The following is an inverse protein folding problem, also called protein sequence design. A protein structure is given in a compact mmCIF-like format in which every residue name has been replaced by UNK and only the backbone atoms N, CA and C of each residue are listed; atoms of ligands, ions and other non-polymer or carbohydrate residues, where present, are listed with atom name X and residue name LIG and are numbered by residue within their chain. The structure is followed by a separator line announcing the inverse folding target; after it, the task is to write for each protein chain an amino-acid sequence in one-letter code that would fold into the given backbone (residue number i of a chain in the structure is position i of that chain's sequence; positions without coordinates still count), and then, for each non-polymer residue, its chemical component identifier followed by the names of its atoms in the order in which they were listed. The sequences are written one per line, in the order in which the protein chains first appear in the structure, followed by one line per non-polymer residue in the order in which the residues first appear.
data_IF_662607666092
#
_entry.id   IF_662607666092
#
_cell.length_a   1.000
_cell.length_b   1.000
_cell.length_c   1.000
_cell.angle_alpha   90.00
_cell.angle_beta   90.00
_cell.angle_gamma   90.00
#
_symmetry.space_group_name_H-M   'P 1'
#
loop_
_entity.id
_entity.type
_entity.pdbx_description
1 polymer ?
#
# COMPACT_ATOMS: atom_id res chain seq x y z
N UNK A 1 3.45 -23.51 -23.26
CA UNK A 1 3.47 -23.50 -21.58
C UNK A 1 1.41 -22.46 -21.81
N UNK A 2 0.55 -22.02 -21.58
CA UNK A 2 -0.33 -21.91 -21.76
C UNK A 2 -0.02 -20.41 -20.87
N UNK A 3 0.01 -19.48 -21.40
CA UNK A 3 -0.01 -17.91 -20.51
C UNK A 3 -0.81 -18.13 -19.53
N UNK A 4 -0.76 -18.27 -17.84
CA UNK A 4 -1.35 -17.83 -17.17
C UNK A 4 -1.76 -16.32 -17.26
N UNK A 5 -3.68 -16.32 -17.20
CA UNK A 5 -3.59 -14.74 -17.43
C UNK A 5 -3.53 -14.57 -15.87
N UNK A 6 -2.54 -13.22 -15.41
CA UNK A 6 -2.54 -12.63 -13.87
C UNK A 6 -3.79 -12.01 -14.02
N UNK A 7 -4.70 -12.36 -12.80
CA UNK A 7 -5.89 -11.64 -12.58
C UNK A 7 -6.00 -11.08 -11.60
N UNK A 8 -6.92 -10.20 -11.17
CA UNK A 8 -6.93 -9.70 -9.82
C UNK A 8 -8.24 -11.00 -8.87
N UNK A 9 -7.77 -11.47 -7.78
CA UNK A 9 -8.87 -12.21 -6.99
C UNK A 9 -9.89 -11.29 -5.99
N UNK A 10 -11.06 -11.41 -6.78
CA UNK A 10 -12.13 -10.49 -6.03
C UNK A 10 -12.22 -10.95 -4.15
N UNK A 11 -12.17 -11.93 -3.93
CA UNK A 11 -12.40 -12.25 -2.87
C UNK A 11 -10.97 -11.49 -1.94
N UNK A 12 -9.93 -11.76 -2.41
CA UNK A 12 -8.89 -10.99 -1.85
C UNK A 12 -8.67 -9.47 -1.99
N UNK A 13 -9.52 -9.24 -3.18
CA UNK A 13 -9.37 -7.88 -3.23
C UNK A 13 -10.48 -7.21 -2.27
N UNK A 14 -11.49 -7.54 -2.45
CA UNK A 14 -12.84 -6.48 -1.07
C UNK A 14 -12.02 -7.11 0.08
N UNK A 15 -11.59 -8.29 0.19
CA UNK A 15 -11.04 -7.70 1.89
C UNK A 15 -9.90 -7.33 2.16
N UNK A 16 -8.89 -7.10 1.31
CA UNK A 16 -7.51 -6.23 1.59
C UNK A 16 -8.19 -4.72 1.51
N UNK A 17 -8.73 -4.60 0.52
CA UNK A 17 -9.67 -3.01 0.46
C UNK A 17 -10.06 -2.58 1.86
N UNK A 18 -11.15 -3.37 2.33
CA UNK A 18 -11.84 -3.54 3.26
C UNK A 18 -10.71 -3.32 4.51
N UNK A 19 -10.04 -4.19 5.27
CA UNK A 19 -9.03 -4.46 5.86
C UNK A 19 -7.93 -3.37 6.41
N UNK A 20 -7.78 -2.81 4.73
CA UNK A 20 -6.56 -1.63 4.83
C UNK A 20 -7.53 -0.35 5.26
N UNK A 21 -8.77 -0.04 5.23
CA UNK A 21 -9.65 0.86 5.20
C UNK A 21 -9.94 1.32 6.89
N UNK A 22 -10.35 -0.47 7.17
CA UNK A 22 -10.62 -0.22 8.73
C UNK A 22 -9.42 -0.26 9.36
N UNK A 23 -8.55 -0.64 9.19
CA UNK A 23 -7.43 -0.78 10.18
C UNK A 23 -6.91 0.76 10.03
N UNK A 24 -6.82 1.40 8.94
CA UNK A 24 -6.49 3.28 9.32
C UNK A 24 -7.41 3.77 10.00
N UNK A 25 -8.80 3.25 9.59
CA UNK A 25 -9.50 4.14 10.71
C UNK A 25 -8.92 3.86 12.23
N UNK A 26 -9.20 2.43 12.42
CA UNK A 26 -8.81 1.90 13.81
C UNK A 26 -7.58 2.93 14.45
N UNK A 27 -7.11 2.57 13.44
CA UNK A 27 -5.65 3.43 14.16
C UNK A 27 -5.58 5.15 14.09
N UNK A 28 -6.36 5.36 13.07
CA UNK A 28 -6.22 6.99 13.62
C UNK A 28 -7.76 7.32 14.97
N UNK A 29 -8.46 6.14 15.30
CA UNK A 29 -8.99 6.96 16.82
C UNK A 29 -8.17 6.15 17.70
N UNK A 30 -6.89 5.44 17.65
CA UNK A 30 -6.44 5.14 19.05
C UNK A 30 -5.17 5.83 19.13
N UNK A 31 -5.07 6.47 18.00
CA UNK A 31 -3.50 7.28 18.15
C UNK A 31 -4.23 9.12 18.50
N UNK A 32 -3.52 9.55 19.31
CA UNK A 32 -3.62 10.94 20.07
C UNK A 32 -4.03 11.80 18.85
N UNK A 33 -3.48 11.31 17.24
CA UNK A 33 -3.12 12.58 16.19
C UNK A 33 -4.31 12.30 15.14
N UNK A 34 -5.52 12.84 15.74
CA UNK A 34 -6.43 12.69 14.55
C UNK A 34 -6.21 13.08 13.66
N UNK A 35 -5.46 14.99 13.64
CA UNK A 35 -5.13 15.62 12.64
C UNK A 35 -3.80 15.28 11.65
N UNK A 36 -3.39 14.21 12.36
CA UNK A 36 -1.96 14.25 11.32
C UNK A 36 -2.59 13.04 10.31
N UNK A 37 -3.62 12.38 10.40
CA UNK A 37 -3.95 11.55 9.47
C UNK A 37 -4.59 12.25 7.86
N UNK A 38 -4.64 13.68 7.95
CA UNK A 38 -5.26 14.19 6.64
C UNK A 38 -3.99 14.12 6.31
N UNK A 39 -3.60 14.61 4.85
CA UNK A 39 -2.64 15.07 4.18
C UNK A 39 -2.44 16.38 4.51
N UNK A 40 -3.06 17.35 4.69
CA UNK A 40 -3.01 19.12 4.46
C UNK A 40 -2.18 19.24 5.90
N UNK A 41 -2.58 18.58 7.45
CA UNK A 41 -2.16 18.42 8.40
C UNK A 41 -0.32 18.06 8.31
N UNK A 42 -0.37 17.27 7.42
CA UNK A 42 1.16 16.73 7.28
C UNK A 42 1.71 17.77 7.27
N UNK A 43 1.50 18.00 5.67
CA UNK A 43 2.69 19.11 5.30
C UNK A 43 2.71 20.26 5.53
N UNK A 44 1.09 21.06 5.97
CA UNK A 44 1.05 22.20 6.67
C UNK A 44 1.51 22.38 8.48
N UNK A 45 1.22 21.22 8.91
CA UNK A 45 1.62 21.60 10.70
C UNK A 45 3.19 21.95 11.00
N UNK A 46 3.14 22.95 11.63
CA UNK A 46 4.72 23.25 12.43
C UNK A 46 5.21 22.20 13.19
N UNK A 47 4.34 21.40 13.98
CA UNK A 47 5.14 20.46 15.00
C UNK A 47 5.39 19.39 14.00
N UNK A 48 7.15 19.10 13.60
CA UNK A 48 7.58 18.18 13.02
C UNK A 48 7.75 16.95 13.59
N UNK A 49 7.43 16.79 15.45
CA UNK A 49 7.91 15.94 15.79
C UNK A 49 7.37 14.47 15.86
N UNK A 50 5.99 14.49 15.60
CA UNK A 50 5.17 13.41 14.96
C UNK A 50 4.74 12.96 13.83
N UNK A 51 5.31 13.57 12.74
CA UNK A 51 5.28 13.57 11.19
C UNK A 51 5.52 12.37 10.95
N UNK A 52 6.94 11.91 11.00
CA UNK A 52 7.57 10.61 10.55
C UNK A 52 7.01 9.22 11.46
N UNK A 53 6.50 9.23 12.80
CA UNK A 53 5.64 8.39 13.13
C UNK A 53 4.36 8.06 12.69
N UNK A 54 3.65 8.98 12.04
CA UNK A 54 2.19 8.85 11.70
C UNK A 54 2.55 8.20 10.27
N UNK A 55 3.54 8.97 9.22
CA UNK A 55 3.46 8.18 7.96
C UNK A 55 3.93 6.96 8.46
N UNK A 56 4.65 6.60 9.21
CA UNK A 56 5.09 5.09 8.97
C UNK A 56 4.05 4.20 9.75
N UNK A 57 3.51 4.65 10.68
CA UNK A 57 2.02 4.12 10.88
C UNK A 57 1.10 3.72 9.99
N UNK A 58 0.77 5.12 8.68
CA UNK A 58 0.05 4.45 7.46
C UNK A 58 0.51 3.79 6.54
N UNK A 59 2.09 3.79 6.85
CA UNK A 59 2.68 2.67 4.98
C UNK A 59 2.74 1.29 5.79
N UNK A 60 2.69 1.31 7.22
CA UNK A 60 2.69 -0.13 7.82
C UNK A 60 1.55 -0.91 7.70
N UNK A 61 0.51 -0.29 7.66
CA UNK A 61 -1.25 -1.03 7.69
C UNK A 61 -0.95 -1.59 6.08
N UNK A 62 -0.73 -1.05 5.14
CA UNK A 62 -0.95 -1.56 3.55
C UNK A 62 -0.06 -2.49 3.87
N UNK A 63 1.10 -2.62 3.88
CA UNK A 63 2.00 -3.90 4.39
C UNK A 63 1.85 -5.19 5.30
N UNK A 64 1.11 -4.98 6.12
CA UNK A 64 0.41 -5.75 7.46
C UNK A 64 -0.13 -6.27 6.37
N UNK A 65 -1.76 -5.77 5.85
CA UNK A 65 -2.28 -6.11 4.95
C UNK A 65 -1.90 -7.18 4.09
N UNK A 66 -1.21 -6.59 3.22
CA UNK A 66 -0.66 -7.65 2.07
C UNK A 66 0.18 -8.60 2.60
N UNK A 67 1.07 -8.92 3.62
CA UNK A 67 1.30 -9.64 4.73
C UNK A 67 0.27 -10.97 4.44
N UNK A 68 -0.97 -10.38 5.30
CA UNK A 68 -1.85 -11.31 6.29
C UNK A 68 -2.35 -11.92 5.15
N UNK A 69 -2.72 -11.19 3.70
CA UNK A 69 -3.89 -11.46 2.51
C UNK A 69 -3.01 -12.73 1.70
N UNK A 70 -1.31 -12.41 1.36
CA UNK A 70 -0.60 -14.04 1.96
C UNK A 70 -0.53 -14.96 2.52
N UNK A 71 -0.29 -14.81 3.79
CA UNK A 71 -0.54 -15.25 5.10
C UNK A 71 -0.91 -16.15 5.71
N UNK A 72 -2.45 -15.92 5.45
CA UNK A 72 -3.65 -16.82 5.86
C UNK A 72 -3.89 -17.65 4.89
N UNK A 73 -3.82 -17.05 3.92
CA UNK A 73 -4.60 -18.44 2.84
C UNK A 73 -3.33 -19.73 2.62
N UNK A 74 -1.90 -19.40 2.90
CA UNK A 74 -0.80 -19.98 2.97
C UNK A 74 -0.94 -20.97 4.07
N UNK A 75 -1.98 -20.24 5.63
CA UNK A 75 -1.82 -20.93 6.77
C UNK A 75 -2.92 -22.10 6.63
N UNK A 76 -4.12 -21.82 5.95
CA UNK A 76 -5.56 -22.34 5.75
C UNK A 76 -4.63 -23.44 4.74
N UNK A 77 -4.00 -23.37 3.82
CA UNK A 77 -3.35 -24.46 2.87
C UNK A 77 -2.84 -25.64 3.73
N UNK A 78 -2.15 -25.17 4.40
CA UNK A 78 -1.47 -26.24 5.66
C UNK A 78 -1.85 -26.96 6.46
N UNK A 79 -3.49 -26.39 7.18
CA UNK A 79 -4.25 -27.25 7.96
C UNK A 79 -5.12 -27.74 6.86
N UNK A 80 -5.71 -27.59 5.79
CA UNK A 80 -6.30 -28.36 5.37
C UNK A 80 -6.18 -29.78 4.37
N UNK A 81 -4.68 -29.81 4.17
CA UNK A 81 -4.09 -31.20 3.88
C UNK A 81 -4.88 -32.08 2.93
N UNK A 82 -6.30 -31.76 2.68
CA UNK A 82 -7.29 -32.92 2.06
C UNK A 82 -8.17 -32.37 0.95
N UNK A 83 -8.60 -31.45 1.01
CA UNK A 83 -9.33 -30.86 -0.48
C UNK A 83 -8.51 -30.43 -1.43
N UNK A 84 -9.10 -31.45 -2.49
CA UNK A 84 -7.47 -31.15 -3.75
C UNK A 84 -8.18 -29.97 -4.29
N UNK A 85 -9.41 -30.08 -4.10
CA UNK A 85 -10.24 -28.46 -5.03
C UNK A 85 -10.10 -27.02 -4.62
N UNK A 86 -9.82 -26.98 -3.51
CA UNK A 86 -9.69 -26.09 -2.67
C UNK A 86 -8.05 -25.63 -2.31
N UNK A 87 -7.33 -26.71 -2.32
CA UNK A 87 -5.50 -26.69 -2.54
C UNK A 87 -5.21 -25.96 -4.04
N UNK A 88 -5.62 -26.61 -4.63
CA UNK A 88 -5.76 -25.69 -6.13
C UNK A 88 -6.07 -24.05 -6.25
N UNK A 89 -6.84 -24.24 -5.82
CA UNK A 89 -7.59 -22.75 -5.71
C UNK A 89 -6.88 -21.85 -5.08
N UNK A 90 -6.35 -21.89 -3.99
CA UNK A 90 -5.61 -21.12 -2.79
C UNK A 90 -3.98 -21.09 -3.29
N UNK A 91 -3.90 -22.77 -4.38
CA UNK A 91 -2.33 -22.40 -4.30
C UNK A 91 -2.04 -21.32 -5.95
N UNK A 92 -2.95 -21.42 -6.69
CA UNK A 92 -3.29 -20.65 -8.04
C UNK A 92 -3.42 -19.16 -6.97
N UNK A 93 -4.15 -18.69 -6.19
CA UNK A 93 -4.29 -17.52 -5.72
C UNK A 93 -2.72 -17.08 -5.20
N UNK A 94 -2.01 -18.00 -4.45
CA UNK A 94 -0.82 -17.80 -4.02
C UNK A 94 0.35 -17.55 -4.42
N UNK A 95 0.51 -18.11 -6.10
CA UNK A 95 1.45 -18.44 -6.78
C UNK A 95 1.38 -17.38 -7.89
N UNK A 96 0.02 -16.76 -8.15
CA UNK A 96 -0.49 -15.89 -9.34
C UNK A 96 -1.21 -14.77 -8.69
N UNK A 97 -1.75 -14.56 -8.02
CA UNK A 97 -2.34 -13.27 -8.15
C UNK A 97 -2.28 -12.75 -6.74
N UNK A 98 -1.74 -12.69 -6.10
CA UNK A 98 -1.86 -12.31 -4.27
C UNK A 98 -0.97 -10.99 -4.44
N UNK A 99 -0.04 -10.90 -5.46
CA UNK A 99 0.86 -9.54 -5.60
C UNK A 99 0.16 -8.88 -6.01
N UNK A 100 -0.52 -8.56 -7.28
CA UNK A 100 -1.56 -8.26 -7.85
C UNK A 100 -2.47 -7.20 -7.37
N UNK A 101 -3.27 -8.60 -6.32
CA UNK A 101 -4.32 -8.19 -5.75
C UNK A 101 -3.77 -7.10 -4.47
N UNK A 102 -2.64 -7.55 -3.89
CA UNK A 102 -2.35 -6.96 -2.73
C UNK A 102 -2.11 -5.34 -3.14
N UNK A 103 -1.47 -5.50 -4.36
CA UNK A 103 -1.35 -3.40 -4.94
C UNK A 103 -2.75 -2.85 -5.66
N UNK A 104 -2.84 -3.70 -5.73
CA UNK A 104 -4.65 -2.95 -6.33
C UNK A 104 -5.25 -2.39 -5.21
N UNK A 105 -5.56 -3.58 -3.85
CA UNK A 105 -6.57 -3.54 -2.90
C UNK A 105 -5.65 -2.12 -2.38
N UNK A 106 -4.17 -2.26 -2.18
CA UNK A 106 -3.66 -1.33 -1.59
C UNK A 106 -3.68 0.24 -2.15
N UNK A 107 -3.93 0.19 -3.26
CA UNK A 107 -4.42 1.47 -4.81
C UNK A 107 -5.66 2.02 -4.35
N UNK A 108 -6.68 1.06 -4.30
CA UNK A 108 -7.92 1.56 -4.52
C UNK A 108 -8.59 2.01 -2.56
N UNK A 109 -8.38 1.13 -1.77
CA UNK A 109 -7.95 1.50 -0.43
C UNK A 109 -8.01 3.48 0.06
N UNK A 110 -6.52 3.47 -1.00
CA UNK A 110 -5.53 4.54 -0.65
C UNK A 110 -6.80 5.80 -1.24
N UNK A 111 -7.30 5.36 -2.77
CA UNK A 111 -8.37 6.27 -3.13
C UNK A 111 -9.68 6.26 -2.50
N UNK A 112 -10.02 5.59 -2.10
CA UNK A 112 -11.02 5.40 -1.15
C UNK A 112 -11.07 6.29 -0.09
N UNK A 113 -10.17 6.27 0.82
CA UNK A 113 -9.88 6.94 2.00
C UNK A 113 -9.40 8.33 1.47
N UNK A 114 -8.81 8.59 0.56
CA UNK A 114 -8.71 10.35 -0.21
C UNK A 114 -9.91 10.94 -0.82
N UNK A 115 -10.66 10.06 -1.23
CA UNK A 115 -11.46 10.15 -2.49
C UNK A 115 -12.47 11.20 -1.79
N UNK A 116 -12.96 11.55 -0.46
CA UNK A 116 -13.73 12.74 -0.05
C UNK A 116 -13.11 14.19 -0.03
N UNK A 117 -11.57 13.94 0.65
CA UNK A 117 -10.77 15.13 -0.03
C UNK A 117 -10.81 15.22 -1.44
N UNK A 118 -10.46 14.69 -2.00
CA UNK A 118 -10.56 15.16 -3.39
C UNK A 118 -11.94 15.70 -3.84
N UNK A 119 -12.61 15.17 -3.86
CA UNK A 119 -14.57 15.53 -4.31
C UNK A 119 -14.74 16.74 -4.05
N UNK A 120 -14.62 16.64 -2.64
CA UNK A 120 -15.03 18.26 -1.58
C UNK A 120 -14.09 18.97 -1.32
N UNK A 121 -12.96 18.86 -2.39
CA UNK A 121 -11.89 19.72 -2.25
C UNK A 121 -12.08 21.55 -1.92
N UNK A 122 -13.22 21.99 -2.62
CA UNK A 122 -13.51 23.46 -2.91
C UNK A 122 -14.25 23.81 -0.86
N UNK A 123 -14.73 23.12 -0.91
CA UNK A 123 -15.73 22.86 0.91
C UNK A 123 -14.56 22.52 1.93
N UNK A 124 -13.78 21.96 1.58
CA UNK A 124 -13.52 21.42 3.30
C UNK A 124 -11.69 22.33 2.98
N UNK A 125 -11.04 22.85 1.85
CA UNK A 125 -9.73 23.61 1.90
C UNK A 125 -9.84 25.12 2.41
N UNK A 126 -8.71 25.75 2.76
CA UNK A 126 -8.73 27.01 2.60
C UNK A 126 -8.97 27.56 1.49
N UNK A 127 -9.14 28.98 1.27
CA UNK A 127 -9.43 29.61 -0.02
C UNK A 127 -8.16 29.68 -0.57
N UNK A 128 -7.20 30.06 0.21
CA UNK A 128 -5.79 30.41 0.14
C UNK A 128 -5.19 29.07 -0.65
N UNK A 129 -5.59 28.01 -0.44
CA UNK A 129 -4.95 26.79 -1.37
C UNK A 129 -5.50 26.49 -2.21
N UNK A 130 -7.05 26.93 -2.90
CA UNK A 130 -7.22 26.39 -4.14
C UNK A 130 -6.57 26.53 -5.38
N UNK A 131 -5.59 27.38 -5.36
CA UNK A 131 -4.58 27.00 -6.74
C UNK A 131 -3.92 26.03 -6.41
N UNK A 132 -3.59 25.33 -5.48
CA UNK A 132 -2.74 24.36 -5.31
C UNK A 132 -3.11 22.46 -5.59
N UNK A 133 -4.65 22.90 -5.97
CA UNK A 133 -5.42 21.60 -6.13
C UNK A 133 -4.57 20.85 -6.96
N UNK A 134 -3.94 20.91 -8.16
CA UNK A 134 -2.80 20.27 -9.14
C UNK A 134 -1.64 19.40 -8.15
N UNK A 135 -1.16 20.26 -7.55
CA UNK A 135 -0.24 20.18 -6.94
C UNK A 135 -0.52 18.71 -5.91
N UNK A 136 -1.90 19.11 -5.27
CA UNK A 136 -2.40 17.86 -4.20
C UNK A 136 -3.00 16.68 -4.91
N UNK A 137 -3.22 16.31 -6.40
CA UNK A 137 -3.46 15.81 -6.59
C UNK A 137 -3.07 14.40 -7.31
N UNK A 138 -1.29 15.26 -7.59
CA UNK A 138 -0.25 14.69 -7.67
C UNK A 138 0.20 13.94 -6.47
N UNK A 139 0.57 14.90 -5.61
CA UNK A 139 0.56 13.84 -3.93
C UNK A 139 -0.34 13.42 -3.28
N UNK A 140 -1.84 12.85 -3.46
CA UNK A 140 -2.83 12.17 -3.50
C UNK A 140 -1.98 10.79 -4.72
N UNK A 141 -1.91 10.92 -5.94
CA UNK A 141 -1.67 9.71 -7.01
C UNK A 141 -0.50 8.97 -6.01
N UNK A 142 0.81 9.48 -5.94
CA UNK A 142 2.06 9.47 -5.20
C UNK A 142 1.64 8.64 -3.91
N UNK A 143 0.76 9.00 -2.61
CA UNK A 143 0.42 8.11 -2.07
C UNK A 143 -0.60 7.26 -2.13
N UNK A 144 -1.59 7.22 -3.53
CA UNK A 144 -1.84 5.57 -3.68
C UNK A 144 -1.26 4.52 -4.05
N UNK A 145 0.36 5.13 -5.16
CA UNK A 145 1.27 4.34 -5.55
C UNK A 145 2.19 4.00 -4.54
N UNK A 146 2.50 4.46 -3.59
CA UNK A 146 2.80 4.20 -2.11
C UNK A 146 2.18 3.34 -1.59
N UNK A 147 0.72 3.18 -1.19
CA UNK A 147 0.19 2.70 -1.05
C UNK A 147 0.04 1.06 -1.41
N UNK A 148 0.06 0.67 -2.96
CA UNK A 148 -0.15 -0.12 -3.60
C UNK A 148 1.55 -0.83 -3.37
N UNK A 149 2.50 0.01 -3.55
CA UNK A 149 3.74 -1.07 -3.31
C UNK A 149 3.90 -1.19 -1.92
N UNK A 150 3.46 -0.49 -0.40
CA UNK A 150 3.79 -1.24 0.57
C UNK A 150 2.80 -2.47 0.67
N UNK A 151 1.83 -2.81 0.21
CA UNK A 151 0.94 -3.60 0.26
C UNK A 151 1.41 -5.26 -0.62
N UNK A 152 2.15 -4.09 -1.62
CA UNK A 152 2.81 -5.86 -2.32
C UNK A 152 3.91 -6.11 -1.87
N UNK A 153 5.11 -4.94 -1.26
CA UNK A 153 6.16 -5.59 -0.03
C UNK A 153 5.77 -6.41 1.36
N UNK A 154 4.27 -6.21 1.43
CA UNK A 154 4.01 -7.43 2.84
C UNK A 154 3.56 -8.44 1.99
N UNK A 155 3.52 -8.88 1.05
CA UNK A 155 3.25 -10.16 0.13
C UNK A 155 4.40 -10.55 -0.38
N UNK A 156 6.01 -10.10 -0.66
CA UNK A 156 7.08 -10.53 -0.56
C UNK A 156 7.82 -10.92 0.73
N UNK A 157 7.44 -9.75 2.10
CA UNK A 157 7.95 -10.42 3.35
C UNK A 157 7.45 -11.80 3.63
N UNK A 158 6.05 -12.02 3.31
CA UNK A 158 5.52 -13.12 3.79
C UNK A 158 6.21 -14.46 3.07
N UNK A 159 6.82 -14.24 1.62
CA UNK A 159 6.83 -14.93 0.76
C UNK A 159 8.59 -15.53 1.41
N UNK A 160 9.20 -14.07 1.68
CA UNK A 160 10.66 -14.51 2.02
C UNK A 160 10.10 -14.99 3.96
N UNK A 161 9.67 -14.91 4.86
CA UNK A 161 9.26 -15.61 5.75
C UNK A 161 8.91 -17.52 5.82
N UNK A 162 8.23 -17.32 4.98
CA UNK A 162 7.51 -19.18 4.23
C UNK A 162 8.46 -19.68 3.09
N UNK A 163 9.68 -19.21 2.66
CA UNK A 163 10.16 -19.54 1.47
C UNK A 163 10.62 -21.22 1.40
N UNK A 164 11.39 -21.66 2.97
CA UNK A 164 11.53 -22.99 2.93
C UNK A 164 9.88 -24.42 2.84
N UNK A 165 9.32 -23.03 3.40
CA UNK A 165 7.98 -24.22 3.32
C UNK A 165 6.99 -23.64 1.70
N UNK A 166 7.21 -23.42 1.00
CA UNK A 166 6.98 -22.80 -0.48
C UNK A 166 7.63 -23.78 -1.47
N UNK A 167 6.62 -24.76 -2.24
CA UNK A 167 6.67 -25.39 -3.36
C UNK A 167 7.47 -24.80 -3.99
N UNK A 168 8.66 -25.12 -5.02
CA UNK A 168 9.57 -25.36 -5.77
C UNK A 168 9.27 -23.98 -7.24
N UNK A 169 7.74 -24.34 -8.16
CA UNK A 169 7.52 -23.22 -8.92
C UNK A 169 7.37 -21.96 -7.84
N UNK A 170 6.80 -21.64 -7.00
CA UNK A 170 6.92 -20.15 -6.24
C UNK A 170 7.71 -19.82 -5.52
N UNK A 171 8.95 -20.46 -5.86
CA UNK A 171 10.12 -19.89 -5.08
C UNK A 171 11.09 -19.72 -6.40
N UNK A 172 11.30 -19.93 -7.50
CA UNK A 172 11.38 -19.41 -8.66
C UNK A 172 11.80 -17.90 -9.26
N UNK A 173 10.28 -17.56 -8.93
CA UNK A 173 10.29 -15.72 -8.97
C UNK A 173 11.06 -15.14 -7.63
N UNK A 174 11.42 -15.46 -6.95
CA UNK A 174 12.16 -15.21 -5.64
C UNK A 174 13.67 -15.13 -5.58
N UNK A 175 14.30 -15.85 -6.45
CA UNK A 175 15.78 -15.76 -6.70
C UNK A 175 16.35 -14.98 -7.35
N UNK A 176 16.73 -13.73 -6.47
CA UNK A 176 17.92 -12.48 -6.97
C UNK A 176 17.60 -11.50 -7.98
N UNK A 177 17.01 -11.94 -9.02
CA UNK A 177 16.64 -10.60 -9.52
C UNK A 177 15.74 -9.81 -9.32
N UNK A 178 14.36 -10.36 -8.66
CA UNK A 178 13.35 -9.52 -7.63
C UNK A 178 13.37 -8.81 -7.17
N UNK A 179 14.53 -9.00 -5.98
CA UNK A 179 14.97 -8.43 -4.69
C UNK A 179 16.03 -7.24 -4.58
N UNK A 180 16.67 -7.82 -5.97
CA UNK A 180 17.56 -6.61 -6.70
C UNK A 180 16.60 -5.64 -7.30
N UNK A 181 15.61 -5.87 -8.38
CA UNK A 181 14.86 -4.77 -8.82
C UNK A 181 13.69 -4.38 -8.19
N UNK A 182 13.13 -5.05 -6.56
CA UNK A 182 12.32 -4.25 -5.25
C UNK A 182 13.76 -3.38 -5.02
N UNK A 183 14.85 -3.83 -4.63
CA UNK A 183 15.56 -2.10 -3.92
C UNK A 183 15.86 -1.48 -5.27
N UNK A 184 16.21 -1.68 -5.82
CA UNK A 184 16.07 -0.29 -7.46
C UNK A 184 15.01 0.42 -7.26
N UNK A 185 13.86 -0.20 -7.50
CA UNK A 185 12.65 0.20 -7.13
C UNK A 185 11.90 1.20 -6.25
N UNK A 186 12.47 0.32 -4.89
CA UNK A 186 12.28 1.17 -3.62
C UNK A 186 13.05 2.27 -3.58
N UNK A 187 14.35 2.60 -4.03
CA UNK A 187 15.55 3.45 -4.21
C UNK A 187 14.91 4.73 -5.09
N UNK A 188 14.34 4.47 -6.11
CA UNK A 188 14.10 4.88 -7.06
C UNK A 188 13.24 5.70 -6.83
N UNK A 189 11.46 4.84 -6.09
CA UNK A 189 10.72 5.61 -5.34
C UNK A 189 10.62 6.85 -4.52
N UNK A 190 11.80 6.50 -3.41
CA UNK A 190 12.74 7.09 -2.17
C UNK A 190 12.88 8.47 -3.11
N UNK A 191 13.61 8.19 -4.13
CA UNK A 191 14.28 9.73 -5.04
C UNK A 191 13.46 10.51 -5.39
N UNK A 192 12.24 9.53 -6.28
CA UNK A 192 11.36 10.55 -6.81
C UNK A 192 10.29 11.21 -5.35
N UNK A 193 10.21 10.56 -4.91
CA UNK A 193 9.36 10.76 -3.36
C UNK A 193 9.85 12.33 -2.80
N UNK A 194 11.26 12.30 -2.30
CA UNK A 194 11.75 12.86 -1.81
C UNK A 194 12.44 13.88 -2.76
N UNK A 195 12.26 14.28 -4.16
CA UNK A 195 12.75 14.66 -5.06
C UNK A 195 11.30 15.99 -5.12
N UNK A 196 10.18 15.20 -5.31
CA UNK A 196 9.01 16.21 -5.42
C UNK A 196 8.52 16.53 -3.56
N UNK A 197 8.80 16.25 -2.92
CA UNK A 197 8.80 16.73 -1.37
C UNK A 197 9.91 17.99 -0.96
N UNK A 198 10.88 18.04 -1.93
CA UNK A 198 12.00 18.94 -2.04
C UNK A 198 11.40 20.14 -2.80
N UNK A 199 11.19 19.72 -3.99
CA UNK A 199 10.54 20.79 -4.84
C UNK A 199 9.26 21.72 -4.24
N UNK A 200 8.28 20.90 -3.77
CA UNK A 200 6.99 21.27 -3.68
C UNK A 200 7.66 22.26 -2.08
N UNK A 201 8.26 21.86 -1.19
CA UNK A 201 9.07 22.94 -0.03
C UNK A 201 9.73 24.31 -0.76
N UNK A 202 10.74 24.15 -1.64
CA UNK A 202 10.90 25.02 -2.24
C UNK A 202 10.07 26.14 -2.76
N UNK A 203 9.28 25.95 -3.59
CA UNK A 203 8.75 26.65 -4.28
C UNK A 203 7.70 27.09 -3.05
N UNK A 204 7.15 26.43 -1.99
CA UNK A 204 6.08 26.89 -1.24
C UNK A 204 6.72 28.06 -0.09
N UNK A 205 8.32 27.29 -0.22
CA UNK A 205 9.28 28.64 0.69
C UNK A 205 9.38 29.89 0.04
N UNK A 206 8.84 30.15 -1.43
CA UNK A 206 9.44 31.49 -1.95
C UNK A 206 7.95 31.92 -2.30
N UNK A 207 6.84 31.49 -1.58
CA UNK A 207 5.11 32.49 -1.09
C UNK A 207 5.10 32.58 -0.25
N UNK A 208 5.77 32.70 0.70
CA UNK A 208 5.90 33.38 2.17
C UNK A 208 7.21 34.45 2.06
#
# INVERSE_FOLDING_TARGET
MPVSRTSVNLPGFVGGVFATVFLTKAASYLTPYKLYFSFSSFMYSENGAFRWESLTIKLAIPCLVGFLLFYLPFKWMQVTKGSRINYRNIYRYLAQQAALTARTAGFFAALLLAWPFIVFWDVLQQPVLHHLQFQFACVYFLYFVSFSYFAGLGVDLAKLLLREQLPQPATHDVAGNLAWLETVRTSFMGIVTSGIATYFAAILGRAT
#
